data_IF_760632212116
#
_entry.id   IF_760632212116
#
_cell.length_a   1.000
_cell.length_b   1.000
_cell.length_c   1.000
_cell.angle_alpha   90.00
_cell.angle_beta   90.00
_cell.angle_gamma   90.00
#
_symmetry.space_group_name_H-M   'P 1'
#
loop_
_entity.id
_entity.type
_entity.pdbx_description
1 polymer ?
#
# COMPACT_ATOMS: atom_id res chain seq x y z
N UNK A 1 11.06 -13.99 2.54
CA UNK A 1 11.71 -13.06 2.54
C UNK A 1 12.95 -12.69 1.37
N UNK A 2 12.76 -11.87 0.49
CA UNK A 2 13.08 -11.69 -0.52
C UNK A 2 14.84 -11.64 -0.46
N UNK A 3 15.55 -11.46 -1.66
CA UNK A 3 16.70 -11.86 -1.07
C UNK A 3 17.64 -10.28 -0.42
N UNK A 4 16.53 -8.70 -0.66
CA UNK A 4 17.36 -7.76 0.06
C UNK A 4 17.29 -7.52 1.86
N UNK A 5 17.24 -8.24 2.09
CA UNK A 5 17.44 -8.94 3.86
C UNK A 5 17.12 -7.81 4.43
N UNK A 6 16.09 -6.74 3.89
CA UNK A 6 15.16 -5.79 4.86
C UNK A 6 15.29 -4.41 4.05
N UNK A 7 16.62 -4.00 3.26
CA UNK A 7 17.12 -3.26 2.83
C UNK A 7 16.05 -3.19 1.48
N UNK A 8 15.31 -1.63 0.92
CA UNK A 8 14.48 -1.69 0.04
C UNK A 8 14.64 0.09 -0.83
N UNK A 9 14.88 -0.16 -2.30
CA UNK A 9 14.61 1.00 -2.65
C UNK A 9 13.33 1.16 -3.38
N UNK A 10 12.27 1.98 -2.80
CA UNK A 10 11.21 2.49 -3.41
C UNK A 10 11.32 3.68 -4.24
N UNK A 11 11.29 3.70 -5.79
CA UNK A 11 10.92 4.88 -6.93
C UNK A 11 9.35 5.29 -6.99
N UNK A 12 9.08 6.51 -6.81
CA UNK A 12 7.88 6.72 -7.58
C UNK A 12 7.81 7.79 -8.16
N UNK A 13 6.96 8.20 -9.39
CA UNK A 13 6.49 9.11 -10.27
C UNK A 13 5.42 9.42 -10.72
N UNK A 14 4.79 10.72 -10.53
CA UNK A 14 3.23 10.87 -10.88
C UNK A 14 3.58 10.35 -12.28
N UNK A 15 1.88 10.34 -12.99
CA UNK A 15 1.84 10.04 -14.43
C UNK A 15 1.83 11.62 -15.45
N UNK A 16 1.46 12.10 -16.31
CA UNK A 16 1.23 13.38 -16.89
C UNK A 16 2.54 13.87 -16.87
N UNK A 17 2.59 15.23 -17.20
CA UNK A 17 4.54 16.33 -17.74
C UNK A 17 4.73 16.70 -16.38
N UNK A 18 4.24 16.20 -15.37
CA UNK A 18 4.86 17.05 -14.01
C UNK A 18 5.50 16.16 -13.52
N UNK A 19 6.69 15.98 -13.09
CA UNK A 19 8.11 15.16 -12.68
C UNK A 19 8.38 15.15 -11.42
N UNK A 20 7.13 15.38 -10.50
CA UNK A 20 7.04 15.07 -9.42
C UNK A 20 6.92 13.82 -9.15
N UNK A 21 8.23 13.36 -8.01
CA UNK A 21 8.83 11.80 -7.71
C UNK A 21 9.45 11.96 -6.20
N UNK A 22 9.28 10.62 -5.82
CA UNK A 22 10.03 10.41 -4.46
C UNK A 22 10.39 9.33 -4.54
N UNK A 23 11.83 9.42 -4.03
CA UNK A 23 12.64 8.07 -3.95
C UNK A 23 12.73 7.98 -2.44
N UNK A 24 12.69 6.93 -2.07
CA UNK A 24 12.85 6.51 -0.66
C UNK A 24 14.26 5.16 -0.42
N UNK A 25 14.68 5.19 0.54
CA UNK A 25 16.26 3.82 0.62
C UNK A 25 15.64 3.78 2.33
N UNK A 26 15.03 2.28 2.58
CA UNK A 26 15.00 2.10 3.86
C UNK A 26 15.00 0.70 4.15
N UNK A 27 15.34 0.60 5.44
CA UNK A 27 16.01 -0.76 6.03
C UNK A 27 14.70 -1.35 6.86
N UNK A 28 13.16 -2.14 5.99
CA UNK A 28 12.25 -2.70 6.75
C UNK A 28 12.93 -3.72 7.43
N UNK A 29 12.03 -4.51 8.70
CA UNK A 29 12.38 -5.73 9.35
C UNK A 29 11.56 -5.59 10.60
N UNK A 30 11.24 -6.95 11.08
CA UNK A 30 10.06 -6.97 12.25
C UNK A 30 10.59 -7.05 13.42
N UNK A 31 12.36 -6.66 13.39
CA UNK A 31 13.24 -5.94 14.60
C UNK A 31 13.09 -4.60 14.59
N UNK A 32 12.60 -3.99 15.63
CA UNK A 32 12.69 -2.35 15.94
C UNK A 32 14.15 -2.06 16.13
N UNK A 33 14.78 -1.03 15.06
CA UNK A 33 15.93 -0.57 15.23
C UNK A 33 16.53 -0.19 16.73
N UNK A 34 17.73 -0.15 16.74
CA UNK A 34 18.25 0.12 18.16
C UNK A 34 18.95 1.15 18.48
N UNK A 35 17.98 2.24 19.57
CA UNK A 35 18.07 3.33 19.73
C UNK A 35 19.11 3.56 19.23
N UNK A 36 20.38 3.16 19.47
CA UNK A 36 21.31 3.82 19.64
C UNK A 36 21.85 3.73 17.78
N UNK A 37 21.14 3.27 17.64
CA UNK A 37 21.79 2.92 15.77
C UNK A 37 21.78 4.58 15.50
N UNK A 38 22.92 5.17 14.73
CA UNK A 38 23.25 6.11 13.68
C UNK A 38 22.67 5.91 12.39
N UNK A 39 22.23 7.40 11.63
CA UNK A 39 21.54 7.49 10.23
C UNK A 39 22.16 6.40 9.72
N UNK A 40 21.39 6.07 8.82
CA UNK A 40 21.55 4.88 7.56
C UNK A 40 22.39 5.27 6.40
N UNK A 41 22.31 7.17 5.96
CA UNK A 41 23.24 7.61 4.91
C UNK A 41 24.65 7.18 4.82
N UNK A 42 25.43 7.34 6.29
CA UNK A 42 26.46 6.94 5.84
C UNK A 42 27.30 5.78 5.98
N UNK A 43 26.42 4.81 6.23
CA UNK A 43 26.35 3.30 5.85
C UNK A 43 25.85 2.86 4.49
N UNK A 44 25.68 3.47 3.53
CA UNK A 44 25.19 2.76 2.04
C UNK A 44 26.41 2.82 1.48
N UNK A 45 26.65 2.06 0.55
CA UNK A 45 27.65 1.56 -0.34
C UNK A 45 26.85 1.94 -1.77
N UNK A 46 27.54 2.06 -2.30
CA UNK A 46 27.47 1.48 -3.67
C UNK A 46 28.46 1.10 -4.55
N UNK A 47 28.59 -0.52 -4.72
CA UNK A 47 29.51 -1.13 -5.21
C UNK A 47 31.01 -1.32 -4.20
N UNK A 48 30.57 -1.22 -2.73
CA UNK A 48 32.15 -1.32 -2.13
C UNK A 48 32.15 -0.07 -1.60
N UNK A 49 32.18 1.63 -2.24
CA UNK A 49 32.26 2.86 -1.67
C UNK A 49 31.36 3.30 -1.06
N UNK A 50 31.60 4.30 -0.08
CA UNK A 50 30.28 5.14 0.34
C UNK A 50 29.78 5.86 -0.49
N UNK A 51 27.97 5.72 -0.85
CA UNK A 51 27.18 6.15 -1.63
C UNK A 51 27.33 7.24 -1.39
N UNK A 52 27.39 8.44 -1.90
CA UNK A 52 27.40 10.26 -1.82
C UNK A 52 26.10 10.35 -2.07
N UNK A 53 25.32 10.77 -1.19
CA UNK A 53 24.00 11.29 -1.76
C UNK A 53 24.49 13.00 -1.88
N UNK A 54 24.17 13.50 -2.52
CA UNK A 54 24.58 14.40 -3.73
C UNK A 54 23.21 15.61 -3.00
N UNK A 55 23.76 17.06 -2.86
CA UNK A 55 22.79 18.21 -2.73
C UNK A 55 21.85 17.79 -0.59
N UNK A 56 21.37 19.47 -0.67
CA UNK A 56 21.07 18.94 1.13
C UNK A 56 19.14 18.82 1.24
N UNK A 57 18.80 17.99 -0.24
CA UNK A 57 17.52 17.98 0.11
C UNK A 57 17.21 16.37 0.72
N UNK A 58 18.02 15.65 1.38
CA UNK A 58 17.75 14.66 1.83
C UNK A 58 17.25 14.65 2.93
N UNK A 59 15.99 14.10 3.64
CA UNK A 59 15.76 13.85 5.08
C UNK A 59 16.11 11.98 5.21
N UNK A 60 17.05 12.54 6.15
CA UNK A 60 17.54 11.06 6.70
C UNK A 60 17.20 10.99 8.18
N UNK A 61 16.72 9.14 8.53
CA UNK A 61 16.85 8.94 9.94
C UNK A 61 17.52 7.93 9.87
N UNK A 62 17.56 7.10 11.04
CA UNK A 62 18.55 5.65 11.06
C UNK A 62 18.40 4.30 10.11
N UNK A 63 17.04 4.52 9.72
CA UNK A 63 16.46 3.63 8.20
C UNK A 63 15.70 4.03 7.69
N UNK A 64 15.89 5.14 7.08
CA UNK A 64 15.39 5.74 6.23
C UNK A 64 16.33 7.17 5.31
N UNK A 65 16.51 6.81 4.06
CA UNK A 65 16.73 8.29 3.32
C UNK A 65 15.54 8.14 2.29
N UNK A 66 15.27 9.63 2.31
CA UNK A 66 14.06 9.98 1.71
C UNK A 66 14.49 11.16 0.62
N UNK A 67 13.69 11.81 -0.20
CA UNK A 67 13.86 13.09 -1.01
C UNK A 67 12.63 13.05 -2.17
N UNK A 68 12.15 14.34 -1.92
CA UNK A 68 10.96 14.07 -3.50
C UNK A 68 11.31 15.39 -4.47
N UNK A 69 12.59 16.09 -3.94
CA UNK A 69 13.07 16.44 -4.69
C UNK A 69 13.79 16.30 -6.47
N UNK A 70 12.86 16.52 -7.49
CA UNK A 70 13.39 15.63 -9.08
C UNK A 70 14.90 15.88 -9.61
N UNK A 71 15.48 17.02 -8.81
CA UNK A 71 16.79 17.50 -9.53
C UNK A 71 17.73 16.46 -8.76
N UNK A 72 17.70 16.48 -7.41
CA UNK A 72 18.24 15.52 -6.54
C UNK A 72 18.25 14.06 -6.58
N UNK A 73 16.76 13.65 -7.23
CA UNK A 73 16.69 12.02 -7.54
C UNK A 73 17.13 11.99 -8.92
N UNK A 74 16.96 12.55 -9.54
CA UNK A 74 17.20 12.31 -11.18
C UNK A 74 19.10 12.23 -11.19
N UNK A 75 19.98 13.34 -10.47
CA UNK A 75 21.81 12.90 -10.00
C UNK A 75 21.69 11.89 -9.24
N UNK A 76 21.02 11.55 -8.35
CA UNK A 76 21.03 10.13 -7.86
C UNK A 76 21.06 8.62 -8.65
N UNK A 77 19.62 8.73 -9.76
CA UNK A 77 19.60 7.54 -10.39
C UNK A 77 20.38 7.79 -11.65
N UNK A 78 21.12 8.95 -11.85
CA UNK A 78 22.60 8.98 -13.04
C UNK A 78 23.57 8.22 -12.57
N UNK A 79 23.85 8.51 -11.25
CA UNK A 79 24.79 7.72 -10.38
C UNK A 79 24.97 6.32 -10.61
N UNK A 80 23.58 5.87 -9.79
CA UNK A 80 23.59 4.25 -9.60
C UNK A 80 23.02 3.49 -10.79
N UNK A 81 22.94 3.98 -11.98
CA UNK A 81 21.91 3.17 -13.13
C UNK A 81 23.20 2.05 -13.73
N UNK A 82 24.41 2.48 -13.51
CA UNK A 82 25.42 1.93 -14.00
C UNK A 82 25.61 0.89 -13.11
N UNK A 83 25.66 1.19 -11.50
CA UNK A 83 26.16 0.35 -10.46
C UNK A 83 25.81 -0.98 -10.23
N UNK A 84 26.17 -2.04 -10.01
CA UNK A 84 25.83 -3.16 -9.48
C UNK A 84 24.89 -3.26 -8.34
N UNK A 85 25.33 -3.01 -7.09
CA UNK A 85 24.47 -3.06 -5.77
C UNK A 85 24.76 -1.68 -5.09
N UNK A 86 23.60 -1.37 -4.08
CA UNK A 86 23.77 -0.79 -2.89
C UNK A 86 23.63 -1.66 -1.82
N UNK A 87 24.70 -1.83 -1.34
CA UNK A 87 24.96 -2.02 0.15
C UNK A 87 24.93 -1.52 1.58
N UNK A 88 24.63 -2.27 2.26
CA UNK A 88 24.49 -1.88 4.04
C UNK A 88 26.08 -1.64 4.80
N UNK A 89 26.99 -0.95 5.15
CA UNK A 89 28.01 -1.45 5.90
C UNK A 89 27.62 -2.22 6.87
N UNK A 90 28.53 -2.97 7.03
CA UNK A 90 28.74 -4.54 8.37
C UNK A 90 27.39 -4.76 8.33
N UNK A 91 26.58 -5.16 7.15
CA UNK A 91 25.09 -5.91 7.17
C UNK A 91 25.79 -6.86 6.01
N UNK A 92 24.05 -7.92 5.90
CA UNK A 92 24.20 -8.38 4.62
C UNK A 92 23.48 -7.87 3.51
N UNK A 93 22.63 -6.45 3.92
CA UNK A 93 21.46 -5.94 3.31
C UNK A 93 22.02 -5.89 1.81
N UNK A 94 21.56 -5.86 0.81
CA UNK A 94 21.60 -5.37 -0.40
C UNK A 94 20.30 -5.36 -1.35
N UNK A 95 20.90 -4.14 -2.35
CA UNK A 95 20.08 -3.76 -3.11
C UNK A 95 20.61 -4.09 -5.03
N UNK A 96 20.30 -5.25 -5.34
CA UNK A 96 20.48 -5.46 -6.85
C UNK A 96 20.52 -4.12 -7.55
N UNK A 97 21.26 -3.53 -8.05
CA UNK A 97 20.79 -2.61 -9.43
C UNK A 97 21.02 -3.43 -10.52
N UNK A 98 21.14 -4.55 -11.09
CA UNK A 98 21.20 -5.65 -12.00
C UNK A 98 19.72 -5.18 -12.64
N UNK A 99 19.78 -4.36 -14.16
CA UNK A 99 18.66 -4.28 -14.59
C UNK A 99 17.85 -2.53 -14.19
N UNK A 100 18.01 -2.20 -13.65
CA UNK A 100 17.67 -0.82 -13.13
C UNK A 100 18.02 0.12 -13.99
N UNK A 101 18.74 -0.03 -14.95
CA UNK A 101 18.61 1.58 -16.50
C UNK A 101 17.87 0.79 -16.72
N UNK A 102 17.18 -0.30 -17.33
CA UNK A 102 16.22 -1.21 -17.88
C UNK A 102 14.95 -0.96 -17.64
N UNK A 103 14.77 -0.86 -16.31
CA UNK A 103 13.69 -0.46 -15.39
C UNK A 103 13.16 0.78 -15.69
N UNK A 104 14.13 1.55 -15.47
CA UNK A 104 14.02 3.48 -15.84
C UNK A 104 13.56 3.49 -17.34
N UNK A 105 14.30 3.06 -17.99
CA UNK A 105 14.04 3.20 -19.57
C UNK A 105 12.91 2.44 -19.67
N UNK A 106 12.21 1.55 -19.38
CA UNK A 106 10.73 0.94 -19.20
C UNK A 106 9.56 2.02 -18.94
N UNK A 107 10.18 2.59 -17.68
CA UNK A 107 8.98 3.18 -16.93
C UNK A 107 8.79 5.15 -17.71
N UNK A 108 9.90 5.34 -18.12
CA UNK A 108 10.25 6.26 -19.76
C UNK A 108 9.54 6.02 -20.57
N UNK A 109 9.45 4.65 -21.26
CA UNK A 109 8.70 4.22 -22.69
C UNK A 109 7.79 4.67 -22.10
N UNK A 110 6.96 3.59 -20.87
CA UNK A 110 5.40 3.33 -20.40
C UNK A 110 4.60 5.10 -20.62
N UNK A 111 5.52 5.53 -20.03
CA UNK A 111 4.99 7.09 -19.63
C UNK A 111 5.05 7.90 -20.83
N UNK A 112 5.85 7.40 -22.24
CA UNK A 112 5.96 8.27 -23.81
C UNK A 112 7.16 10.05 -23.05
N UNK A 113 8.13 9.10 -22.53
CA UNK A 113 8.99 10.19 -22.19
C UNK A 113 9.79 9.88 -22.79
N UNK A 114 10.09 8.95 -23.60
CA UNK A 114 11.65 9.02 -24.31
C UNK A 114 11.97 9.50 -25.19
N UNK A 115 12.90 10.58 -25.06
CA UNK A 115 13.10 11.83 -26.20
C UNK A 115 12.65 13.13 -25.75
N UNK A 116 12.18 13.39 -24.41
CA UNK A 116 11.63 14.38 -23.70
C UNK A 116 12.87 14.88 -22.80
N UNK A 117 13.01 16.31 -22.16
CA UNK A 117 13.81 16.65 -21.19
C UNK A 117 13.52 16.06 -20.28
N UNK A 118 12.15 15.49 -20.08
CA UNK A 118 12.10 15.05 -18.46
C UNK A 118 12.55 13.68 -18.07
N UNK A 119 12.86 12.83 -19.51
CA UNK A 119 13.08 11.41 -19.24
C UNK A 119 14.34 11.13 -18.45
N UNK A 120 14.41 10.05 -17.44
CA UNK A 120 15.59 9.81 -16.84
C UNK A 120 16.75 8.96 -17.44
N UNK A 121 16.38 8.47 -18.71
CA UNK A 121 17.45 7.37 -19.58
C UNK A 121 17.51 8.14 -21.27
N UNK A 122 17.01 8.44 -21.37
CA UNK A 122 17.01 8.70 -22.80
C UNK A 122 16.40 10.42 -23.00
N UNK A 123 17.08 10.76 -22.61
CA UNK A 123 16.68 12.43 -22.57
C UNK A 123 17.05 12.96 -24.33
N UNK A 124 16.07 14.18 -24.49
CA UNK A 124 15.79 14.96 -25.75
C UNK A 124 15.65 16.03 -25.29
N UNK A 125 15.04 16.79 -26.43
CA UNK A 125 14.61 17.97 -26.47
C UNK A 125 13.29 18.44 -26.86
N UNK A 126 12.32 17.86 -26.20
CA UNK A 126 11.06 17.41 -26.13
C UNK A 126 10.92 17.99 -25.25
N UNK A 127 9.77 19.28 -25.43
CA UNK A 127 9.32 20.32 -23.79
C UNK A 127 8.14 18.91 -23.20
N UNK A 128 8.14 19.57 -22.05
CA UNK A 128 7.49 18.31 -20.36
C UNK A 128 6.40 18.01 -21.17
N UNK A 129 5.60 18.97 -21.81
CA UNK A 129 4.14 18.86 -22.40
C UNK A 129 3.79 17.83 -23.62
N UNK A 130 4.60 17.31 -23.78
CA UNK A 130 5.00 16.24 -24.98
C UNK A 130 4.89 15.07 -24.49
N UNK A 131 4.54 14.80 -22.65
CA UNK A 131 4.26 13.65 -22.22
C UNK A 131 2.62 13.57 -22.23
N UNK A 132 2.21 12.45 -22.25
CA UNK A 132 0.35 12.46 -22.46
C UNK A 132 0.04 12.75 -20.95
N UNK A 133 -1.31 13.04 -20.79
CA UNK A 133 -1.72 14.06 -19.35
C UNK A 133 -1.60 12.60 -18.67
N UNK A 134 -2.38 12.35 -17.17
CA UNK A 134 -2.00 11.27 -16.42
C UNK A 134 -4.06 10.94 -17.02
N UNK A 135 -3.56 8.98 -17.07
CA UNK A 135 -5.36 8.33 -17.30
C UNK A 135 -5.98 9.22 -16.38
N UNK A 136 -7.36 9.46 -16.79
CA UNK A 136 -8.47 9.62 -15.92
C UNK A 136 -8.93 8.03 -15.27
N UNK A 137 -9.16 8.73 -13.68
CA UNK A 137 -8.87 7.52 -12.74
C UNK A 137 -10.74 6.85 -13.56
N UNK A 138 -10.30 5.39 -12.94
CA UNK A 138 -12.13 4.72 -13.83
C UNK A 138 -12.84 4.83 -12.68
N UNK A 139 -13.92 5.96 -12.67
CA UNK A 139 -15.27 5.92 -11.44
C UNK A 139 -15.48 4.35 -11.13
N UNK A 140 -15.29 4.23 -9.94
CA UNK A 140 -15.65 3.05 -9.18
C UNK A 140 -16.98 3.03 -8.76
N UNK A 141 -18.30 2.79 -9.75
CA UNK A 141 -19.58 2.98 -8.91
C UNK A 141 -19.71 3.08 -7.53
N UNK A 142 -19.79 4.12 -6.88
CA UNK A 142 -20.43 3.83 -5.12
C UNK A 142 -21.46 2.84 -5.13
N UNK A 143 -21.46 1.86 -5.05
CA UNK A 143 -22.57 1.00 -4.46
C UNK A 143 -22.85 0.97 -3.53
N UNK A 144 -23.47 1.96 -3.11
CA UNK A 144 -23.93 1.90 -0.92
C UNK A 144 -24.78 3.26 -0.96
N UNK A 145 -25.98 3.14 -1.21
CA UNK A 145 -27.26 4.03 -0.42
C UNK A 145 -26.31 3.43 1.32
N UNK A 146 -25.97 3.95 2.00
CA UNK A 146 -26.28 3.46 3.06
C UNK A 146 -27.48 3.39 3.53
N UNK A 147 -27.83 1.55 3.83
CA UNK A 147 -29.84 2.11 4.16
C UNK A 147 -30.18 2.48 5.07
N UNK A 148 -31.04 2.76 4.62
CA UNK A 148 -32.20 3.54 5.66
C UNK A 148 -32.15 2.44 7.78
N UNK A 149 -31.81 3.39 8.28
CA UNK A 149 -31.77 2.18 9.92
C UNK A 149 -33.19 1.91 10.05
N UNK A 150 -33.29 0.47 10.28
CA UNK A 150 -34.51 -0.19 10.68
C UNK A 150 -35.73 1.20 11.93
N UNK A 151 -36.60 1.04 11.33
CA UNK A 151 -37.18 1.82 12.53
C UNK A 151 -37.48 0.93 13.18
N UNK A 152 -37.58 1.39 14.68
CA UNK A 152 -38.45 0.73 15.73
C UNK A 152 -39.44 -0.46 15.79
N UNK A 153 -40.43 -0.18 14.94
CA UNK A 153 -41.14 -0.80 14.42
C UNK A 153 -40.81 -2.23 13.70
N UNK A 154 -40.41 -1.90 12.63
CA UNK A 154 -39.69 -3.07 11.30
C UNK A 154 -38.59 -4.25 12.46
N UNK A 155 -37.88 -3.21 13.06
CA UNK A 155 -36.77 -3.76 14.35
C UNK A 155 -37.19 -4.91 14.84
N UNK A 156 -38.44 -4.47 15.57
CA UNK A 156 -39.32 -5.48 16.39
C UNK A 156 -40.35 -6.65 15.62
N UNK A 157 -40.18 -6.36 14.51
CA UNK A 157 -41.28 -7.38 13.60
C UNK A 157 -40.31 -8.34 13.55
N UNK A 158 -39.02 -8.15 12.62
CA UNK A 158 -38.00 -9.14 12.37
C UNK A 158 -37.45 -9.63 13.76
N UNK A 159 -37.20 -9.04 14.65
CA UNK A 159 -36.39 -9.66 16.08
C UNK A 159 -37.61 -10.64 16.49
N UNK A 160 -39.30 -10.49 16.13
CA UNK A 160 -40.10 -11.50 16.83
C UNK A 160 -40.13 -12.51 15.76
N UNK A 161 -40.03 -11.86 14.63
CA UNK A 161 -39.61 -13.23 13.14
C UNK A 161 -38.70 -14.20 13.57
N UNK A 162 -37.46 -13.85 13.97
CA UNK A 162 -36.44 -14.42 14.29
C UNK A 162 -36.23 -15.21 15.68
N UNK A 163 -37.08 -14.93 16.87
CA UNK A 163 -37.65 -15.45 18.01
C UNK A 163 -38.78 -16.51 17.33
N UNK A 164 -39.43 -16.47 16.95
CA UNK A 164 -40.23 -17.27 16.34
C UNK A 164 -39.17 -18.50 15.19
N UNK A 165 -38.86 -18.32 14.88
CA UNK A 165 -37.35 -18.94 13.54
C UNK A 165 -36.79 -19.97 14.40
N UNK A 166 -36.19 -19.25 15.40
CA UNK A 166 -35.28 -20.25 16.96
C UNK A 166 -35.65 -21.54 16.96
N UNK A 167 -36.78 -21.51 17.74
CA UNK A 167 -37.57 -23.33 18.16
C UNK A 167 -37.27 -23.90 16.74
N UNK A 168 -37.01 -23.74 15.58
CA UNK A 168 -37.29 -24.47 14.53
C UNK A 168 -35.91 -25.02 13.72
N UNK A 169 -34.41 -24.05 14.73
CA UNK A 169 -33.01 -24.25 14.11
C UNK A 169 -32.77 -25.48 15.02
N UNK A 170 -31.66 -25.92 14.75
CA UNK A 170 -30.68 -27.22 15.11
C UNK A 170 -29.56 -26.27 15.23
N UNK A 171 -29.44 -25.71 16.48
CA UNK A 171 -28.14 -25.27 17.32
C UNK A 171 -27.77 -26.08 17.88
N UNK A 172 -26.25 -25.84 18.32
CA UNK A 172 -25.59 -26.36 19.95
C UNK A 172 -26.01 -25.73 21.15
N UNK A 173 -26.01 -24.85 21.19
CA UNK A 173 -26.41 -23.49 21.71
C UNK A 173 -27.62 -23.24 22.12
N UNK A 174 -27.54 -23.51 23.81
CA UNK A 174 -28.97 -23.57 24.36
C UNK A 174 -29.87 -22.67 24.10
N UNK A 175 -31.11 -22.73 24.28
CA UNK A 175 -31.87 -21.78 23.25
C UNK A 175 -31.54 -19.88 24.31
N UNK A 176 -32.02 -20.08 25.37
CA UNK A 176 -31.53 -19.10 26.97
C UNK A 176 -30.70 -18.30 26.19
N UNK A 177 -29.28 -18.77 25.37
CA UNK A 177 -27.84 -18.15 25.11
C UNK A 177 -27.95 -17.70 23.94
N UNK A 178 -29.18 -17.65 22.95
CA UNK A 178 -29.09 -17.52 21.23
C UNK A 178 -29.61 -15.98 21.58
N UNK A 179 -29.27 -15.22 20.62
CA UNK A 179 -29.26 -13.94 20.25
C UNK A 179 -29.95 -13.66 19.25
N UNK A 180 -30.92 -12.73 18.59
CA UNK A 180 -30.71 -12.64 17.83
C UNK A 180 -30.49 -11.21 17.28
N UNK A 181 -29.60 -11.29 16.42
CA UNK A 181 -29.50 -9.55 15.55
C UNK A 181 -30.07 -9.02 14.35
N UNK A 182 -30.71 -8.29 13.93
CA UNK A 182 -31.07 -7.37 12.91
C UNK A 182 -30.36 -6.04 12.30
N UNK A 183 -30.23 -6.34 11.27
CA UNK A 183 -29.49 -4.64 10.40
C UNK A 183 -29.96 -4.86 8.95
N UNK A 184 -29.75 -3.62 8.93
CA UNK A 184 -30.83 -2.96 7.28
C UNK A 184 -29.16 -3.51 6.53
N UNK A 185 -29.68 -3.63 5.23
CA UNK A 185 -28.93 -4.24 4.13
C UNK A 185 -29.04 -3.47 2.93
N UNK A 186 -30.10 -3.10 2.75
CA UNK A 186 -30.80 -2.51 1.66
C UNK A 186 -32.06 -1.72 2.31
N UNK A 187 -32.58 -1.00 1.37
CA UNK A 187 -33.49 -0.24 1.97
C UNK A 187 -35.26 -1.34 2.20
N UNK A 188 -34.79 -2.75 1.05
CA UNK A 188 -36.06 -3.25 0.97
C UNK A 188 -35.14 -4.64 2.02
N UNK A 189 -34.26 -4.39 2.65
CA UNK A 189 -34.11 -6.28 2.86
C UNK A 189 -32.64 -5.61 4.46
N UNK A 190 -33.02 -6.27 5.10
CA UNK A 190 -32.30 -6.86 6.34
C UNK A 190 -31.66 -8.24 6.48
N UNK A 191 -30.27 -8.34 7.11
CA UNK A 191 -29.24 -9.14 7.61
C UNK A 191 -29.99 -9.66 8.57
N UNK A 192 -30.50 -10.67 9.20
CA UNK A 192 -30.80 -11.25 10.16
C UNK A 192 -29.89 -12.73 10.83
N UNK A 193 -29.35 -12.48 11.81
CA UNK A 193 -28.68 -13.41 12.06
C UNK A 193 -29.09 -14.25 13.83
N UNK A 194 -28.30 -15.24 13.81
CA UNK A 194 -28.77 -16.14 15.18
C UNK A 194 -28.08 -16.89 15.75
N UNK A 195 -27.36 -16.11 16.83
CA UNK A 195 -25.93 -17.02 17.22
C UNK A 195 -26.75 -18.98 17.39
N UNK A 196 -25.61 -19.75 17.00
CA UNK A 196 -26.11 -21.25 16.60
C UNK A 196 -25.28 -21.83 17.63
N UNK A 197 -23.70 -21.66 17.95
CA UNK A 197 -22.64 -22.17 18.42
C UNK A 197 -21.99 -20.96 19.07
N UNK A 198 -20.98 -21.30 20.39
CA UNK A 198 -20.33 -20.43 20.97
C UNK A 198 -19.13 -21.42 21.69
N UNK A 199 -17.96 -20.47 21.30
CA UNK A 199 -16.23 -20.79 21.85
C UNK A 199 -15.93 -20.22 22.79
N UNK A 200 -14.38 -20.23 23.44
CA UNK A 200 -14.45 -19.53 24.36
C UNK A 200 -13.85 -18.10 24.42
N UNK A 201 -14.15 -17.43 22.75
CA UNK A 201 -13.42 -16.14 22.31
C UNK A 201 -14.31 -15.95 20.57
N UNK A 202 -15.48 -17.10 20.33
CA UNK A 202 -15.92 -16.57 19.36
C UNK A 202 -17.48 -17.31 19.61
N UNK A 203 -18.77 -17.05 18.31
CA UNK A 203 -19.43 -16.95 18.42
C UNK A 203 -19.53 -17.50 16.85
N UNK A 204 -20.61 -18.49 16.29
CA UNK A 204 -21.03 -19.05 15.03
C UNK A 204 -22.60 -18.48 14.82
N UNK A 205 -22.77 -17.60 13.89
CA UNK A 205 -24.17 -17.58 13.80
C UNK A 205 -24.49 -18.12 12.47
N UNK A 206 -26.01 -18.10 12.39
CA UNK A 206 -26.65 -18.45 11.49
C UNK A 206 -27.13 -17.23 10.81
N UNK A 207 -27.20 -17.27 9.61
CA UNK A 207 -27.09 -15.96 8.83
C UNK A 207 -28.47 -15.99 7.78
N UNK A 208 -29.42 -14.90 7.61
CA UNK A 208 -30.44 -14.75 6.72
C UNK A 208 -30.64 -13.52 6.34
N UNK A 209 -30.87 -12.91 4.40
CA UNK A 209 -31.44 -11.89 4.26
C UNK A 209 -32.99 -12.22 4.21
N UNK A 210 -33.82 -11.28 4.92
CA UNK A 210 -35.32 -11.19 5.39
C UNK A 210 -35.39 -9.58 4.47
#
# INVERSE_FOLDING_TARGET
>A
TGDHNGLVMTLSRSAGAHTDAVLRIERGGLKSPDASEGEIAPRLLLDGEPLALSGDKWRISPWLVVTDDTATITAFLQMIQEGKAITLRDGNQTISLSGLKAALLFIDAQQKRVGSETAWIKKGDEPPLSVPPAPALKEVAVVNPTPTPLSLEERNDLLDYGNWRMNGLRCSLDPLRREVNVTALTDDKALMMISCEAGAYNTIDLAWIV
#
